data_IF_234161113729
#
_entry.id   IF_234161113729
#
_cell.length_a   1.000
_cell.length_b   1.000
_cell.length_c   1.000
_cell.angle_alpha   90.00
_cell.angle_beta   90.00
_cell.angle_gamma   90.00
#
_symmetry.space_group_name_H-M   'P 1'
#
loop_
_entity.id
_entity.type
_entity.pdbx_description
1 polymer ?
#
# COMPACT_ATOMS: atom_id res chain seq x y z
N UNK A 1 -14.43 37.94 -52.30
CA UNK A 1 -14.77 36.83 -51.37
C UNK A 1 -14.49 35.37 -52.04
N UNK A 2 -13.84 34.42 -52.17
CA UNK A 2 -13.79 33.11 -52.61
C UNK A 2 -12.44 32.27 -51.85
N UNK A 3 -12.20 32.59 -50.65
CA UNK A 3 -11.08 31.81 -49.98
C UNK A 3 -11.60 30.81 -48.51
N UNK A 4 -12.47 31.18 -48.36
CA UNK A 4 -13.54 30.52 -46.74
C UNK A 4 -14.14 29.24 -47.12
N UNK A 5 -14.32 29.39 -48.08
CA UNK A 5 -15.50 28.15 -48.59
C UNK A 5 -15.06 26.90 -48.50
N UNK A 6 -13.64 27.08 -49.38
CA UNK A 6 -12.77 25.87 -49.17
C UNK A 6 -12.20 25.21 -47.72
N UNK A 7 -11.84 25.93 -46.90
CA UNK A 7 -11.32 24.93 -45.72
C UNK A 7 -12.58 24.39 -44.84
N UNK A 8 -14.03 25.04 -44.89
CA UNK A 8 -15.05 24.23 -44.33
C UNK A 8 -15.02 22.92 -45.19
N UNK A 9 -15.07 22.98 -46.46
CA UNK A 9 -14.87 21.61 -47.36
C UNK A 9 -13.97 20.27 -46.80
N UNK A 10 -12.34 20.76 -46.51
CA UNK A 10 -11.30 19.88 -46.66
C UNK A 10 -11.92 19.19 -44.80
N UNK A 11 -12.31 20.13 -43.88
CA UNK A 11 -12.61 19.67 -42.63
C UNK A 11 -13.68 18.88 -42.16
N UNK A 12 -14.96 18.62 -43.10
CA UNK A 12 -15.72 18.12 -43.45
C UNK A 12 -15.52 16.36 -44.17
N UNK A 13 -14.68 16.71 -44.87
CA UNK A 13 -14.41 15.40 -45.78
C UNK A 13 -13.26 14.59 -44.61
N UNK A 14 -12.32 15.09 -44.11
CA UNK A 14 -11.78 14.36 -42.76
C UNK A 14 -12.78 13.68 -42.04
N UNK A 15 -13.54 13.92 -41.22
CA UNK A 15 -14.89 13.58 -40.55
C UNK A 15 -15.70 12.57 -41.05
N UNK A 16 -15.59 12.48 -41.88
CA UNK A 16 -16.36 11.62 -43.30
C UNK A 16 -15.82 10.06 -42.95
N UNK A 17 -14.37 10.34 -43.00
CA UNK A 17 -13.59 8.74 -43.47
C UNK A 17 -13.29 8.63 -42.24
N UNK A 18 -13.24 8.72 -40.92
CA UNK A 18 -12.77 8.45 -39.53
C UNK A 18 -14.05 7.87 -39.60
N UNK A 19 -15.53 7.69 -39.32
CA UNK A 19 -16.88 7.07 -39.22
C UNK A 19 -16.84 5.86 -40.23
N UNK A 20 -16.00 5.82 -41.62
CA UNK A 20 -16.78 4.84 -42.80
C UNK A 20 -15.23 3.78 -42.31
N UNK A 21 -14.32 4.07 -41.44
CA UNK A 21 -13.12 2.68 -41.48
C UNK A 21 -13.71 2.27 -39.84
N UNK A 22 -14.61 2.68 -39.05
CA UNK A 22 -15.16 1.96 -37.99
C UNK A 22 -16.37 1.32 -37.99
N UNK A 23 -16.96 0.55 -39.39
CA UNK A 23 -18.01 -0.11 -39.78
C UNK A 23 -17.82 -1.16 -40.50
N UNK A 24 -16.68 -1.03 -41.27
CA UNK A 24 -16.83 -1.96 -42.00
C UNK A 24 -15.65 -3.10 -41.74
N UNK A 25 -15.12 -3.03 -40.81
CA UNK A 25 -14.43 -4.07 -39.99
C UNK A 25 -15.65 -4.88 -39.51
N UNK A 26 -16.98 -4.89 -39.04
CA UNK A 26 -17.65 -5.68 -38.04
C UNK A 26 -18.28 -6.87 -39.74
N UNK A 27 -17.79 -6.80 -40.65
CA UNK A 27 -18.44 -7.24 -41.94
C UNK A 27 -17.63 -8.52 -42.24
N UNK A 28 -16.36 -9.02 -41.94
CA UNK A 28 -15.68 -9.86 -41.99
C UNK A 28 -14.55 -10.65 -40.93
N UNK A 29 -15.57 -11.12 -39.80
CA UNK A 29 -14.73 -12.00 -39.29
C UNK A 29 -15.41 -13.58 -39.90
N UNK A 30 -14.50 -14.60 -39.82
CA UNK A 30 -14.84 -15.58 -40.29
C UNK A 30 -15.51 -16.56 -38.53
N UNK A 31 -16.50 -17.28 -38.73
CA UNK A 31 -17.55 -17.68 -38.09
C UNK A 31 -16.63 -19.15 -37.48
N UNK A 32 -15.76 -18.86 -37.27
CA UNK A 32 -15.37 -19.84 -35.79
C UNK A 32 -14.06 -19.04 -35.11
N UNK A 33 -14.67 -18.67 -33.92
CA UNK A 33 -13.97 -17.87 -32.94
C UNK A 33 -14.68 -18.13 -32.00
N UNK A 34 -14.62 -18.91 -30.92
CA UNK A 34 -15.47 -19.63 -29.74
C UNK A 34 -16.15 -18.07 -28.84
N UNK A 35 -17.29 -18.69 -28.19
CA UNK A 35 -18.33 -18.17 -27.48
C UNK A 35 -16.76 -17.45 -26.70
N UNK A 36 -16.52 -16.07 -26.11
CA UNK A 36 -15.98 -15.99 -24.79
C UNK A 36 -17.22 -15.30 -23.92
N UNK A 37 -18.18 -15.99 -23.57
CA UNK A 37 -18.85 -16.07 -22.36
C UNK A 37 -18.51 -14.86 -21.21
N UNK A 38 -18.23 -13.39 -21.37
CA UNK A 38 -18.34 -12.74 -20.48
C UNK A 38 -19.08 -12.87 -19.52
N UNK A 39 -18.44 -13.41 -18.71
CA UNK A 39 -19.36 -13.29 -17.39
C UNK A 39 -19.20 -12.32 -16.35
N UNK A 40 -20.27 -11.76 -16.55
CA UNK A 40 -20.38 -10.72 -15.42
C UNK A 40 -20.85 -10.39 -14.62
N UNK A 41 -19.71 -11.37 -13.71
CA UNK A 41 -19.75 -11.38 -12.55
C UNK A 41 -20.53 -9.91 -11.54
N UNK A 42 -21.75 -10.02 -11.02
CA UNK A 42 -22.70 -9.09 -10.87
C UNK A 42 -22.77 -9.43 -9.07
N UNK A 43 -21.00 -9.10 -8.48
CA UNK A 43 -21.39 -8.75 -6.98
C UNK A 43 -22.49 -7.69 -6.30
N UNK A 44 -23.79 -8.63 -5.81
CA UNK A 44 -24.22 -7.95 -4.69
C UNK A 44 -23.73 -6.28 -4.25
N UNK A 45 -24.21 -5.10 -4.22
CA UNK A 45 -23.55 -3.95 -3.16
C UNK A 45 -24.49 -4.51 -1.97
N UNK A 46 -23.86 -5.21 -1.30
CA UNK A 46 -24.24 -5.56 0.23
C UNK A 46 -24.02 -4.04 0.61
N UNK A 47 -25.54 -3.12 1.10
CA UNK A 47 -25.52 -2.27 1.44
C UNK A 47 -25.73 -1.98 2.97
N UNK A 48 -24.63 -2.48 3.94
CA UNK A 48 -24.42 -2.84 5.52
C UNK A 48 -23.95 -1.13 5.86
N UNK A 49 -24.96 -0.32 5.91
CA UNK A 49 -24.66 0.45 6.65
C UNK A 49 -23.21 0.96 6.82
N UNK A 50 -22.50 1.48 5.83
CA UNK A 50 -21.45 1.72 5.45
C UNK A 50 -21.11 3.86 5.52
N UNK A 51 -20.76 3.73 6.84
CA UNK A 51 -19.83 5.31 7.12
C UNK A 51 -19.05 5.26 5.32
N UNK A 52 -19.60 6.15 4.89
CA UNK A 52 -18.56 6.21 3.26
C UNK A 52 -17.63 6.77 3.52
N UNK A 53 -16.65 5.38 3.05
CA UNK A 53 -14.51 5.97 4.23
C UNK A 53 -14.33 6.71 2.45
N UNK A 54 -13.51 8.21 2.90
CA UNK A 54 -12.84 9.23 2.27
C UNK A 54 -12.14 8.28 1.13
N UNK A 55 -12.14 9.12 -0.53
CA UNK A 55 -11.21 8.72 -1.35
C UNK A 55 -9.98 9.08 -0.96
N UNK A 56 -9.52 9.56 0.00
CA UNK A 56 -8.26 9.95 0.66
C UNK A 56 -8.27 10.34 2.46
N UNK A 57 -6.81 10.32 2.67
CA UNK A 57 -6.73 9.89 4.01
C UNK A 57 -5.22 10.86 4.18
N UNK A 58 -5.36 11.55 5.30
CA UNK A 58 -3.69 11.90 5.83
C UNK A 58 -3.15 11.94 7.38
N UNK A 59 -2.29 11.16 6.87
CA UNK A 59 -1.59 10.81 8.05
C UNK A 59 -1.63 11.81 9.16
N UNK A 60 -2.66 12.09 10.18
CA UNK A 60 -2.70 12.75 11.32
C UNK A 60 -3.41 12.19 12.72
N UNK A 61 -2.35 11.98 13.36
CA UNK A 61 -2.47 11.20 14.82
C UNK A 61 -2.59 12.08 15.87
N UNK A 62 -3.46 12.14 16.89
CA UNK A 62 -3.02 12.69 17.78
C UNK A 62 -2.42 12.01 18.36
N UNK A 63 -1.51 12.94 19.65
CA UNK A 63 -0.63 12.02 20.79
C UNK A 63 0.63 12.18 20.51
N UNK A 64 1.50 11.76 21.17
CA UNK A 64 3.07 11.72 21.03
C UNK A 64 3.49 10.17 20.64
N UNK A 65 4.10 9.96 19.85
CA UNK A 65 4.84 8.38 19.53
C UNK A 65 5.81 8.41 20.75
N UNK A 66 5.44 7.12 21.36
CA UNK A 66 6.68 7.01 22.30
C UNK A 66 7.21 5.55 21.73
N UNK A 67 6.94 4.80 21.12
CA UNK A 67 7.48 3.46 20.33
C UNK A 67 7.46 3.76 19.27
N UNK A 68 8.40 2.88 17.99
CA UNK A 68 8.25 2.58 16.81
C UNK A 68 8.42 0.98 16.35
N UNK A 69 7.85 0.47 16.04
CA UNK A 69 7.45 -0.79 15.86
C UNK A 69 8.15 -0.92 14.07
N UNK A 70 8.61 -2.12 14.09
CA UNK A 70 8.71 -2.89 12.45
C UNK A 70 8.81 -4.42 12.74
N UNK A 71 7.98 -4.82 11.42
CA UNK A 71 7.53 -6.08 11.38
C UNK A 71 7.91 -6.38 10.13
N UNK A 72 8.56 -7.43 9.82
CA UNK A 72 9.08 -8.02 8.20
C UNK A 72 8.34 -9.47 7.83
N UNK A 73 8.67 -9.89 6.69
CA UNK A 73 7.98 -11.07 6.36
C UNK A 73 8.87 -10.96 4.66
N UNK A 74 10.19 -11.82 4.52
CA UNK A 74 10.80 -12.79 5.76
C UNK A 74 11.86 -12.92 6.43
N UNK A 75 11.93 -11.31 6.40
CA UNK A 75 13.35 -10.93 7.74
C UNK A 75 12.93 -11.55 8.84
N UNK A 76 12.42 -10.75 9.44
CA UNK A 76 11.82 -11.32 10.88
C UNK A 76 10.80 -12.17 11.08
N UNK A 77 10.94 -12.94 12.01
CA UNK A 77 9.71 -13.97 12.80
C UNK A 77 8.37 -13.68 12.37
N UNK A 78 7.31 -14.64 11.71
CA UNK A 78 6.51 -14.22 11.12
C UNK A 78 5.15 -13.88 11.99
N UNK A 79 4.65 -12.96 11.98
CA UNK A 79 3.68 -12.03 12.62
C UNK A 79 4.54 -11.77 14.04
N UNK A 80 5.77 -11.64 13.90
CA UNK A 80 6.74 -10.74 15.07
C UNK A 80 6.93 -9.33 14.73
N UNK A 81 6.91 -8.34 15.57
CA UNK A 81 6.94 -6.96 15.60
C UNK A 81 8.17 -6.82 16.30
N UNK A 82 9.32 -6.10 16.19
CA UNK A 82 9.82 -5.78 16.85
C UNK A 82 9.91 -4.59 17.25
N UNK A 83 10.35 -3.85 18.31
CA UNK A 83 10.24 -2.49 18.82
C UNK A 83 11.42 -1.37 18.74
N UNK A 84 11.21 -0.11 19.19
CA UNK A 84 12.50 0.57 19.51
C UNK A 84 11.45 1.55 20.59
N UNK A 85 12.49 2.33 21.28
CA UNK A 85 11.91 3.73 21.86
C UNK A 85 13.32 4.44 21.90
N UNK A 86 14.28 4.26 20.81
CA UNK A 86 15.01 5.19 20.37
C UNK A 86 14.23 6.78 19.90
N UNK A 87 14.21 7.46 20.59
CA UNK A 87 13.72 9.12 19.72
C UNK A 87 14.41 9.08 18.70
N UNK A 88 14.93 9.06 18.23
CA UNK A 88 15.92 9.28 16.62
C UNK A 88 14.95 8.73 15.76
N UNK A 89 14.88 7.91 15.73
CA UNK A 89 14.32 6.69 15.25
C UNK A 89 12.75 6.78 14.96
N UNK A 90 12.22 7.48 15.99
CA UNK A 90 10.82 7.70 16.11
C UNK A 90 10.39 8.98 15.62
N UNK A 91 11.12 10.06 16.11
CA UNK A 91 11.04 11.33 15.40
C UNK A 91 11.28 11.28 13.80
N UNK A 92 12.18 10.48 13.14
CA UNK A 92 12.64 10.21 11.99
C UNK A 92 11.13 9.85 11.10
N UNK A 93 10.99 8.48 11.62
CA UNK A 93 8.91 7.71 11.46
C UNK A 93 7.96 8.75 11.14
N UNK A 94 8.28 9.57 12.27
CA UNK A 94 7.07 10.50 12.66
C UNK A 94 7.03 11.67 11.81
N UNK A 95 8.37 12.16 11.43
CA UNK A 95 8.56 13.35 10.04
C UNK A 95 8.21 13.12 8.56
N UNK A 96 8.81 11.36 8.48
CA UNK A 96 8.28 10.67 7.12
C UNK A 96 6.76 10.20 6.96
N UNK A 97 5.96 10.38 7.51
CA UNK A 97 4.35 9.60 7.58
C UNK A 97 3.56 11.15 8.01
N UNK A 98 3.89 11.79 9.08
CA UNK A 98 2.94 13.17 9.48
C UNK A 98 2.92 13.60 8.18
N UNK A 99 1.72 14.26 8.25
CA UNK A 99 1.40 15.21 6.78
C UNK A 99 1.00 14.43 5.73
N UNK A 100 1.56 12.89 5.73
CA UNK A 100 1.75 11.98 3.83
C UNK A 100 -0.15 12.14 3.74
N UNK A 101 -0.27 12.09 2.56
CA UNK A 101 -1.59 11.89 1.80
C UNK A 101 -1.40 10.38 1.46
N UNK A 102 -2.63 9.49 1.57
CA UNK A 102 -2.95 8.39 0.91
C UNK A 102 -4.06 8.63 -0.02
N UNK A 103 -4.57 7.89 -1.05
CA UNK A 103 -5.18 7.69 -2.35
C UNK A 103 -5.88 6.01 -2.11
N UNK A 104 -7.63 6.40 -1.96
CA UNK A 104 -8.15 5.03 -1.97
C UNK A 104 -7.95 4.24 -3.50
N UNK A 105 -7.52 2.46 -3.20
CA UNK A 105 -6.87 2.36 -4.04
C UNK A 105 -7.95 1.16 -4.57
N UNK A 106 -9.13 1.13 -5.22
CA UNK A 106 -10.24 0.49 -5.39
C UNK A 106 -9.58 -0.96 -6.42
N UNK A 107 -8.70 -0.68 -6.87
CA UNK A 107 -8.11 -2.40 -6.82
C UNK A 107 -7.82 -3.44 -6.06
N UNK A 108 -7.84 -3.03 -4.68
CA UNK A 108 -7.81 -3.91 -3.29
C UNK A 108 -8.89 -4.80 -2.92
N UNK A 109 -9.79 -5.19 -3.91
CA UNK A 109 -10.97 -6.10 -3.94
C UNK A 109 -10.26 -7.26 -5.08
N UNK A 110 -9.85 -6.79 -5.76
CA UNK A 110 -9.72 -7.66 -7.00
C UNK A 110 -7.98 -8.63 -6.18
N UNK A 111 -7.39 -7.60 -5.95
CA UNK A 111 -5.53 -7.86 -5.36
C UNK A 111 -6.27 -8.94 -4.15
N UNK A 112 -7.16 -8.97 -3.42
CA UNK A 112 -7.41 -9.93 -2.18
C UNK A 112 -7.30 -11.28 -3.04
N UNK A 113 -8.72 -11.06 -3.86
CA UNK A 113 -8.83 -12.68 -4.81
C UNK A 113 -8.02 -12.64 -5.26
N UNK A 114 -6.88 -12.51 -5.88
CA UNK A 114 -5.75 -13.04 -6.60
C UNK A 114 -4.54 -13.34 -5.38
N UNK A 115 -4.36 -12.62 -4.69
CA UNK A 115 -3.60 -12.85 -3.12
C UNK A 115 -3.40 -14.53 -2.19
N UNK A 116 -5.08 -14.90 -2.36
CA UNK A 116 -5.06 -16.17 -1.73
C UNK A 116 -4.51 -17.34 -2.37
N UNK A 117 -4.52 -16.92 -3.68
CA UNK A 117 -3.64 -17.57 -4.75
C UNK A 117 -1.78 -17.53 -4.83
N UNK A 118 -1.28 -16.73 -4.23
CA UNK A 118 0.13 -16.57 -4.36
C UNK A 118 0.84 -16.98 -3.34
N UNK A 119 1.83 -17.60 -3.40
CA UNK A 119 2.84 -18.39 -2.67
C UNK A 119 4.22 -17.53 -2.64
N UNK A 120 4.54 -17.02 -1.52
CA UNK A 120 5.96 -15.66 -1.22
C UNK A 120 4.95 -14.58 -0.94
N UNK A 121 6.18 -13.56 -0.78
CA UNK A 121 5.91 -12.69 -0.44
C UNK A 121 7.13 -11.75 -0.30
N UNK A 122 7.01 -10.44 -0.05
CA UNK A 122 7.76 -9.08 0.83
C UNK A 122 6.98 -8.48 1.36
N UNK A 123 7.18 -8.59 2.75
CA UNK A 123 5.48 -7.85 3.47
C UNK A 123 6.13 -6.93 4.29
N UNK A 124 6.51 -5.73 4.80
CA UNK A 124 7.26 -4.69 5.72
C UNK A 124 6.01 -3.84 6.65
N UNK A 125 6.14 -3.98 7.59
CA UNK A 125 4.97 -2.51 8.34
C UNK A 125 6.03 -1.64 9.41
N UNK A 126 5.54 -0.86 9.35
CA UNK A 126 6.14 0.39 10.37
C UNK A 126 4.83 0.79 11.41
N UNK A 127 5.37 1.02 12.36
CA UNK A 127 4.06 1.17 13.43
C UNK A 127 4.99 2.23 14.53
N UNK A 128 4.19 2.89 14.57
CA UNK A 128 4.15 4.25 15.54
C UNK A 128 3.04 4.20 16.81
N UNK A 129 3.38 3.91 18.08
CA UNK A 129 2.78 3.58 19.32
C UNK A 129 2.68 4.88 20.11
N UNK A 130 1.84 5.04 20.84
CA UNK A 130 1.86 5.70 21.88
C UNK A 130 2.46 5.09 23.57
N UNK A 131 2.92 5.99 24.61
CA UNK A 131 3.42 5.25 25.99
C UNK A 131 2.80 4.35 26.31
N UNK A 132 1.41 4.24 26.04
CA UNK A 132 0.63 3.36 26.70
C UNK A 132 0.25 1.91 26.20
N UNK A 133 1.11 1.95 24.41
CA UNK A 133 0.73 0.71 23.46
C UNK A 133 -0.43 0.60 22.59
N UNK A 134 -0.90 2.22 22.84
CA UNK A 134 -1.88 2.43 21.84
C UNK A 134 -1.47 2.36 20.53
N UNK A 135 -1.84 2.10 19.10
CA UNK A 135 -1.44 2.28 17.89
C UNK A 135 -1.91 3.83 17.49
N UNK A 136 -1.03 4.39 17.22
CA UNK A 136 -1.01 6.17 16.64
C UNK A 136 -1.22 5.80 14.51
N UNK A 137 -0.73 4.95 14.56
CA UNK A 137 -0.58 4.94 13.25
C UNK A 137 0.93 3.46 12.29
N UNK A 138 0.19 2.79 11.74
CA UNK A 138 0.47 2.03 10.82
C UNK A 138 0.37 2.29 9.41
N UNK A 139 1.64 1.90 8.98
CA UNK A 139 1.71 2.08 7.20
C UNK A 139 2.47 0.50 6.77
N UNK A 140 2.15 0.03 5.81
CA UNK A 140 2.62 -1.35 5.42
C UNK A 140 3.47 -1.03 3.94
N UNK A 141 4.78 -1.84 3.47
CA UNK A 141 4.79 -1.94 2.35
C UNK A 141 4.83 -3.80 1.36
N UNK A 142 4.94 -3.01 0.18
CA UNK A 142 4.68 -4.91 -0.43
C UNK A 142 5.53 -4.64 -1.75
N UNK A 143 6.36 -4.92 -2.09
CA UNK A 143 6.94 -4.65 -3.49
C UNK A 143 6.99 -5.63 -4.89
N UNK A 144 6.17 -6.36 -4.32
CA UNK A 144 5.77 -7.58 -5.22
C UNK A 144 4.71 -7.33 -6.21
N UNK A 145 4.18 -5.88 -6.58
CA UNK A 145 2.97 -5.18 -6.92
C UNK A 145 3.34 -3.86 -7.57
N UNK A 146 4.52 -4.07 -8.42
CA UNK A 146 4.56 -2.72 -9.24
C UNK A 146 4.07 -3.32 -10.77
N UNK A 147 3.61 -2.52 -11.55
CA UNK A 147 2.73 -2.51 -12.97
C UNK A 147 1.58 -3.40 -13.22
N UNK A 148 0.19 -2.88 -12.35
CA UNK A 148 -0.40 -1.73 -12.71
C UNK A 148 -2.02 -1.76 -11.79
N UNK A 149 -1.79 -1.09 -10.37
CA UNK A 149 -1.22 0.06 -9.61
C UNK A 149 -1.06 -0.22 -8.32
N UNK A 150 -0.30 -0.92 -7.43
CA UNK A 150 -0.85 -0.85 -6.22
C UNK A 150 0.06 -1.91 -5.46
N UNK A 151 0.26 -1.78 -3.61
CA UNK A 151 0.36 -0.57 -3.09
C UNK A 151 2.20 -0.69 -3.03
N UNK A 152 2.79 0.98 -3.35
CA UNK A 152 3.93 0.83 -2.14
C UNK A 152 3.66 1.25 -0.86
N UNK A 153 3.84 2.04 -0.69
CA UNK A 153 3.70 2.40 0.82
C UNK A 153 2.17 2.24 1.36
N UNK A 154 1.42 1.84 2.05
CA UNK A 154 -0.10 1.94 1.85
C UNK A 154 -0.81 1.54 3.49
N UNK A 155 -1.66 2.32 3.90
CA UNK A 155 -2.72 2.38 4.94
C UNK A 155 -4.10 0.93 4.18
N UNK A 156 -4.21 0.09 5.36
CA UNK A 156 -5.39 -0.82 5.21
C UNK A 156 -6.32 -0.66 7.00
N UNK A 157 -7.33 0.17 6.31
CA UNK A 157 -8.98 0.11 6.47
C UNK A 157 -9.76 -0.74 6.36
N UNK A 158 -9.98 -1.83 6.89
CA UNK A 158 -11.24 -3.01 7.02
C UNK A 158 -10.60 -3.44 5.54
N UNK A 159 -11.47 -3.24 4.89
CA UNK A 159 -11.62 -3.76 3.36
C UNK A 159 -10.55 -2.80 2.46
N UNK A 160 -10.43 -1.56 2.71
CA UNK A 160 -9.94 -0.76 1.91
C UNK A 160 -8.75 -0.17 2.18
N UNK A 161 -7.74 -0.22 1.01
CA UNK A 161 -6.88 0.37 1.08
C UNK A 161 -5.87 1.52 0.21
N UNK A 162 -5.18 2.49 1.44
CA UNK A 162 -5.00 3.80 0.68
C UNK A 162 -3.66 3.88 0.27
N UNK A 163 -3.17 4.17 -0.90
CA UNK A 163 -1.67 4.13 -1.21
C UNK A 163 -1.30 5.69 -1.00
N UNK A 164 -0.36 5.53 -0.94
CA UNK A 164 0.98 7.06 -0.36
C UNK A 164 0.92 7.70 -1.44
N UNK A 165 0.68 8.52 -1.47
CA UNK A 165 0.70 9.69 -2.83
C UNK A 165 1.94 10.60 -3.23
N UNK A 166 3.20 10.00 -4.24
CA UNK A 166 4.18 11.07 -4.28
C UNK A 166 5.21 10.24 -4.37
N UNK A 167 6.16 10.54 -4.19
CA UNK A 167 7.87 9.66 -3.81
C UNK A 167 7.43 9.07 -2.46
N UNK A 168 7.95 7.76 -2.55
CA UNK A 168 7.63 6.93 -1.48
C UNK A 168 9.18 6.34 -1.11
N UNK A 169 10.16 7.24 -2.29
CA UNK A 169 11.71 6.25 -1.79
C UNK A 169 12.36 6.77 -0.45
N UNK A 170 12.23 7.63 0.45
CA UNK A 170 12.83 7.96 1.74
C UNK A 170 11.86 7.05 2.73
N UNK A 171 10.38 6.32 2.64
CA UNK A 171 9.79 5.90 3.52
C UNK A 171 10.19 4.51 3.65
N UNK A 172 10.44 4.09 2.20
CA UNK A 172 10.60 2.64 1.45
C UNK A 172 12.16 1.85 2.36
N UNK A 173 13.20 3.09 2.37
CA UNK A 173 14.65 2.94 2.67
C UNK A 173 14.77 3.26 4.15
N UNK A 174 14.12 3.99 4.52
CA UNK A 174 13.62 4.04 5.98
C UNK A 174 13.39 2.27 6.61
N UNK A 175 12.07 2.02 5.76
CA UNK A 175 11.43 0.94 6.29
C UNK A 175 12.41 -0.19 6.38
N UNK A 176 13.16 -0.41 5.08
CA UNK A 176 13.99 -1.30 5.20
C UNK A 176 15.07 -1.45 5.88
N UNK A 177 15.91 -0.05 6.28
CA UNK A 177 17.10 -0.52 7.36
C UNK A 177 16.44 -0.41 8.59
N UNK A 178 15.21 0.04 8.95
CA UNK A 178 14.55 -0.56 10.35
C UNK A 178 14.84 -1.93 10.13
N UNK A 179 14.01 -2.65 9.20
CA UNK A 179 14.16 -4.13 9.34
C UNK A 179 15.21 -4.91 9.53
N UNK A 180 16.37 -4.39 8.95
CA UNK A 180 17.68 -5.13 9.13
C UNK A 180 18.26 -4.73 10.25
N UNK A 181 18.39 -3.37 10.80
CA UNK A 181 18.84 -3.51 12.12
C UNK A 181 18.27 -4.07 13.17
N UNK A 182 16.39 -4.14 12.72
CA UNK A 182 16.21 -4.99 13.80
C UNK A 182 15.96 -5.94 14.04
N UNK A 183 16.22 -7.21 12.36
CA UNK A 183 16.92 -8.18 12.13
C UNK A 183 18.42 -8.99 12.86
N UNK A 184 19.33 -7.90 12.33
CA UNK A 184 20.86 -8.11 12.98
C UNK A 184 20.41 -7.69 14.98
N UNK A 185 20.00 -6.67 15.15
CA UNK A 185 19.55 -7.39 16.76
C UNK A 185 19.03 -7.94 17.53
N UNK A 186 18.19 -9.38 16.79
CA UNK A 186 17.00 -9.91 17.80
C UNK A 186 17.11 -10.73 16.78
N UNK A 187 17.81 -11.44 15.47
CA UNK A 187 17.61 -12.76 14.93
C UNK A 187 18.63 -13.48 14.89
N UNK A 188 19.60 -12.68 14.82
CA UNK A 188 21.08 -13.11 14.47
C UNK A 188 21.96 -13.06 16.04
N UNK A 189 22.61 -13.94 16.27
CA UNK A 189 23.22 -15.17 15.53
C UNK A 189 21.80 -15.95 15.71
N UNK A 190 21.28 -15.95 16.61
CA UNK A 190 20.19 -17.10 17.20
C UNK A 190 19.06 -16.10 18.45
N UNK A 191 17.58 -15.95 18.39
CA UNK A 191 17.09 -14.96 19.45
C UNK A 191 17.21 -14.67 20.59
N UNK A 192 17.67 -16.23 21.22
CA UNK A 192 18.02 -16.27 23.11
C UNK A 192 19.22 -15.81 22.86
N UNK A 193 20.56 -16.02 21.84
CA UNK A 193 21.74 -14.91 22.01
C UNK A 193 21.11 -13.54 22.05
N UNK A 194 20.46 -13.31 20.82
CA UNK A 194 20.57 -12.08 21.35
C UNK A 194 19.46 -11.20 22.14
N UNK A 195 18.77 -12.00 22.88
CA UNK A 195 18.43 -12.13 24.40
C UNK A 195 19.28 -11.77 25.30
N UNK A 196 19.93 -12.49 25.13
CA UNK A 196 21.11 -12.55 26.39
C UNK A 196 22.01 -11.57 26.27
N UNK A 197 22.21 -11.11 25.04
CA UNK A 197 23.07 -9.80 25.11
C UNK A 197 22.77 -8.76 25.89
N UNK A 198 20.96 -8.50 26.72
CA UNK A 198 20.72 -7.34 27.43
C UNK A 198 20.34 -6.49 26.91
N UNK A 199 20.69 -5.38 27.32
CA UNK A 199 20.01 -4.03 27.06
C UNK A 199 20.60 -3.21 26.46
N UNK A 200 21.85 -3.46 25.64
CA UNK A 200 22.28 -2.95 24.52
C UNK A 200 22.43 -3.29 22.87
N UNK A 201 20.43 -3.50 23.05
CA UNK A 201 20.55 -2.96 21.81
C UNK A 201 19.13 -2.01 21.53
N UNK A 202 19.11 -1.37 20.62
CA UNK A 202 18.33 -0.34 20.17
C UNK A 202 16.87 -1.14 19.71
N UNK A 203 16.71 -2.41 19.28
CA UNK A 203 15.98 -2.95 18.73
C UNK A 203 15.61 -4.07 20.13
N UNK A 204 14.24 -4.40 20.29
CA UNK A 204 13.42 -5.34 21.20
C UNK A 204 12.74 -6.00 20.65
N UNK A 205 12.77 -7.51 21.79
CA UNK A 205 11.26 -8.18 21.21
C UNK A 205 10.10 -7.46 22.36
N UNK A 206 9.04 -8.06 21.80
CA UNK A 206 7.76 -7.18 22.20
C UNK A 206 7.28 -7.20 23.90
N UNK A 207 7.77 -8.53 24.40
CA UNK A 207 7.68 -8.70 25.59
C UNK A 207 9.25 -7.90 26.79
N UNK A 208 10.27 -7.32 25.85
CA UNK A 208 11.26 -6.58 26.64
C UNK A 208 10.53 -5.02 26.63
N UNK A 209 9.69 -4.38 25.64
CA UNK A 209 9.53 -2.84 26.02
C UNK A 209 8.10 -2.67 26.80
N UNK A 210 8.66 -1.62 27.90
CA UNK A 210 8.03 -1.04 28.80
C UNK A 210 7.20 0.03 28.49
N UNK A 211 5.29 -0.53 28.29
CA UNK A 211 4.57 0.06 28.35
C UNK A 211 4.28 0.98 29.44
N UNK A 212 3.91 2.49 29.38
CA UNK A 212 2.63 2.88 30.80
C UNK A 212 1.58 2.82 30.83
N UNK A 213 1.47 1.78 31.74
CA UNK A 213 -0.62 1.56 31.70
C UNK A 213 -0.97 2.62 31.50
N UNK A 214 -2.08 2.68 30.71
CA UNK A 214 -3.49 3.28 30.75
C UNK A 214 -4.44 3.50 32.06
N UNK A 215 -3.89 4.80 32.76
CA UNK A 215 -4.53 5.34 34.01
C UNK A 215 -6.58 5.07 34.04
#
# INVERSE_FOLDING_TARGET
>A
MKRSTYIGLLVLAFAIAAVGVGIIYLAFLPASATQAAVETISYPIEILTDIVKPDSITVDFDGTPAALGVSNYPRIELGATRYTQDEQLIGKATSLLKGKTFKRWYGAAIYRAKKDQMNGGYYSTLELDAANGSRLCNVSYDPGYVDNEGPGVYISDGNVIYVMEGDQTAVVDFMDRCTEDAYEQTCEPDPQTARDSGSARTWLFDDEITWTPSK
#
